data_IF_509791169321
#
_entry.id   IF_509791169321
#
_cell.length_a   1.000
_cell.length_b   1.000
_cell.length_c   1.000
_cell.angle_alpha   90.00
_cell.angle_beta   90.00
_cell.angle_gamma   90.00
#
_symmetry.space_group_name_H-M   'P 1'
#
loop_
_entity.id
_entity.type
_entity.pdbx_description
1 polymer ?
#
# COMPACT_ATOMS: atom_id res chain seq x y z
N UNK A 1 13.52 1.01 40.51
CA UNK A 1 13.33 -0.31 40.66
C UNK A 1 14.15 -0.72 38.89
N UNK A 2 15.05 -1.81 39.57
CA UNK A 2 16.17 -2.23 38.78
C UNK A 2 15.61 -2.72 37.11
N UNK A 3 16.13 -2.09 36.81
CA UNK A 3 16.01 -2.39 34.58
C UNK A 3 15.30 -3.96 34.54
N UNK A 4 14.76 -4.55 33.91
CA UNK A 4 15.05 -6.24 33.58
C UNK A 4 16.36 -6.59 32.67
N UNK A 5 16.73 -7.67 32.89
CA UNK A 5 17.76 -8.10 32.39
C UNK A 5 17.51 -8.48 31.00
N UNK A 6 16.22 -8.84 30.56
CA UNK A 6 16.17 -9.44 29.30
C UNK A 6 14.79 -8.04 28.75
N UNK A 7 14.59 -8.35 27.94
CA UNK A 7 13.85 -7.41 26.76
C UNK A 7 12.56 -8.42 25.56
N UNK A 8 11.31 -8.29 26.18
CA UNK A 8 9.78 -8.53 25.18
C UNK A 8 9.51 -7.43 25.13
N UNK A 9 9.41 -6.52 23.73
CA UNK A 9 8.65 -5.89 23.31
C UNK A 9 7.20 -6.24 22.84
N UNK A 10 6.49 -5.58 23.26
CA UNK A 10 4.96 -5.01 22.23
C UNK A 10 4.88 -3.37 22.26
N UNK A 11 4.21 -2.82 21.07
CA UNK A 11 3.85 -1.77 21.20
C UNK A 11 2.95 -0.88 19.89
N UNK A 12 2.95 -0.08 19.70
CA UNK A 12 2.31 0.49 18.94
C UNK A 12 3.14 1.22 17.93
N UNK A 13 2.92 1.15 16.45
CA UNK A 13 3.21 1.85 15.78
C UNK A 13 2.93 3.21 14.75
N UNK A 14 3.17 4.31 14.53
CA UNK A 14 2.90 5.15 13.76
C UNK A 14 3.75 5.28 12.46
N UNK A 15 3.02 5.78 11.26
CA UNK A 15 3.70 6.10 9.92
C UNK A 15 3.44 7.25 9.74
N UNK A 16 4.47 8.12 9.22
CA UNK A 16 4.13 9.70 9.18
C UNK A 16 4.92 9.59 7.31
N UNK A 17 4.44 9.98 6.20
CA UNK A 17 4.89 9.09 4.85
C UNK A 17 4.68 10.63 4.16
N UNK A 18 6.30 10.48 3.49
CA UNK A 18 6.70 12.16 2.56
C UNK A 18 5.49 11.73 1.45
N UNK A 19 4.92 12.80 1.71
CA UNK A 19 3.83 13.59 0.40
C UNK A 19 4.91 13.96 -1.23
N UNK A 20 5.05 13.35 -2.17
CA UNK A 20 6.23 13.88 -3.19
C UNK A 20 5.42 15.40 -3.68
N UNK A 21 4.21 15.51 -3.51
CA UNK A 21 3.24 16.27 -4.30
C UNK A 21 3.49 18.17 -3.41
N UNK A 22 3.34 17.80 -2.28
CA UNK A 22 3.36 19.18 -1.39
C UNK A 22 5.29 19.29 -0.74
N UNK A 23 5.88 17.89 -1.24
CA UNK A 23 7.21 18.51 -0.47
C UNK A 23 7.58 18.10 0.75
N UNK A 24 6.83 17.18 1.84
CA UNK A 24 6.25 17.21 3.08
C UNK A 24 6.54 16.32 3.57
N UNK A 25 6.58 15.71 5.01
CA UNK A 25 5.79 14.73 5.39
C UNK A 25 4.44 15.27 6.45
N UNK A 26 3.36 13.76 5.84
CA UNK A 26 2.70 13.90 6.37
C UNK A 26 2.36 14.19 8.19
N UNK A 27 1.16 14.04 8.26
CA UNK A 27 0.92 13.97 9.93
C UNK A 27 0.99 12.51 10.18
N UNK A 28 1.31 12.15 11.62
CA UNK A 28 1.55 10.50 12.13
C UNK A 28 0.19 10.13 11.65
N UNK A 29 -0.04 8.92 11.28
CA UNK A 29 -1.08 8.10 11.21
C UNK A 29 -0.90 6.36 11.91
N UNK A 30 -1.68 5.94 12.56
CA UNK A 30 -1.68 4.86 13.20
C UNK A 30 -2.58 5.10 14.63
N UNK A 31 -2.32 3.99 15.84
CA UNK A 31 -1.75 3.09 15.79
C UNK A 31 -1.76 1.72 14.75
N UNK A 32 -1.05 1.67 14.40
CA UNK A 32 -1.18 0.09 13.04
C UNK A 32 -0.46 -0.86 13.32
N UNK A 33 -1.00 -1.83 13.23
CA UNK A 33 -0.94 -3.25 13.76
C UNK A 33 0.43 -4.43 13.10
N UNK A 34 0.97 -4.36 13.56
CA UNK A 34 2.33 -4.62 13.08
C UNK A 34 2.81 -5.96 14.01
N UNK A 35 3.74 -6.90 13.06
CA UNK A 35 4.45 -8.25 13.70
C UNK A 35 5.74 -8.09 13.49
N UNK A 36 6.22 -6.75 13.10
CA UNK A 36 7.72 -6.49 12.79
C UNK A 36 8.16 -5.53 13.13
N UNK A 37 9.08 -5.21 13.67
CA UNK A 37 10.04 -4.12 13.61
C UNK A 37 11.13 -4.07 13.77
N UNK A 38 12.30 -4.01 12.80
CA UNK A 38 13.72 -4.51 13.27
C UNK A 38 14.68 -3.58 12.35
N UNK A 39 15.20 -3.24 13.10
CA UNK A 39 16.62 -2.27 12.68
C UNK A 39 17.95 -3.19 12.49
N UNK A 40 18.74 -3.24 11.67
CA UNK A 40 19.95 -4.13 11.28
C UNK A 40 20.87 -3.60 11.10
N UNK A 41 21.96 -3.20 11.69
CA UNK A 41 23.24 -3.09 11.24
C UNK A 41 24.19 -3.28 10.55
N UNK A 42 24.17 -2.45 9.46
CA UNK A 42 25.36 -3.52 8.01
C UNK A 42 26.46 -2.51 8.30
N UNK A 43 27.71 -3.55 8.18
CA UNK A 43 29.00 -3.19 8.01
C UNK A 43 29.43 -4.00 6.79
N UNK A 44 30.70 -3.02 6.05
CA UNK A 44 31.28 -4.31 5.02
C UNK A 44 32.68 -4.33 5.24
N UNK A 45 33.40 -5.46 5.36
CA UNK A 45 34.52 -6.04 6.41
C UNK A 45 35.58 -5.99 4.85
N UNK A 46 36.72 -5.11 5.07
CA UNK A 46 37.73 -5.61 4.08
C UNK A 46 38.82 -6.13 4.77
N UNK A 47 38.90 -7.35 4.21
CA UNK A 47 39.90 -8.22 4.53
C UNK A 47 41.29 -8.11 3.94
N UNK A 48 42.70 -8.40 4.44
CA UNK A 48 43.35 -8.95 3.98
C UNK A 48 43.95 -9.96 4.05
N UNK A 49 43.74 -11.38 3.34
CA UNK A 49 44.08 -12.57 3.47
C UNK A 49 45.21 -12.97 2.68
N UNK A 50 46.10 -13.62 3.58
CA UNK A 50 47.51 -13.83 3.62
C UNK A 50 47.62 -15.24 2.58
N UNK A 51 48.61 -14.56 1.55
CA UNK A 51 49.02 -15.42 0.64
C UNK A 51 50.53 -16.59 1.53
N UNK A 52 50.91 -16.20 2.03
CA UNK A 52 52.41 -16.66 3.00
C UNK A 52 52.50 -17.94 3.09
N UNK A 53 53.83 -18.22 2.66
CA UNK A 53 53.94 -20.43 2.66
C UNK A 53 53.53 -20.72 4.20
N UNK A 54 53.79 -20.21 5.32
CA UNK A 54 53.30 -20.13 6.53
C UNK A 54 52.16 -19.89 7.23
N UNK A 55 51.35 -18.82 6.76
CA UNK A 55 50.23 -17.87 7.04
C UNK A 55 48.75 -18.26 5.90
N UNK A 56 48.71 -18.96 5.02
CA UNK A 56 47.99 -18.77 3.73
C UNK A 56 46.81 -19.38 3.83
N UNK A 57 45.57 -18.41 4.01
CA UNK A 57 44.24 -18.35 4.40
C UNK A 57 43.97 -17.58 5.59
N UNK A 58 45.01 -17.35 6.25
CA UNK A 58 44.69 -16.41 8.05
C UNK A 58 44.50 -14.54 7.07
N UNK A 59 43.74 -14.25 7.86
CA UNK A 59 43.51 -12.63 7.89
C UNK A 59 44.42 -11.85 8.78
N UNK A 60 45.02 -11.08 7.90
CA UNK A 60 46.30 -10.15 8.39
C UNK A 60 45.73 -8.94 9.25
N UNK A 61 45.15 -8.36 7.98
CA UNK A 61 44.63 -7.10 8.49
C UNK A 61 42.69 -7.07 8.63
N UNK A 62 42.17 -6.46 9.09
CA UNK A 62 40.48 -6.77 9.06
C UNK A 62 40.10 -4.76 8.73
N UNK A 63 39.49 -4.51 8.10
CA UNK A 63 38.77 -2.81 8.34
C UNK A 63 37.22 -2.64 8.60
N UNK A 64 36.78 -2.05 9.01
CA UNK A 64 35.04 -1.92 9.27
C UNK A 64 34.67 -1.06 8.76
N UNK A 65 33.94 -1.36 7.82
CA UNK A 65 33.36 -0.14 7.07
C UNK A 65 31.89 -0.18 7.47
N UNK A 66 31.50 1.24 7.88
CA UNK A 66 29.86 1.50 8.06
C UNK A 66 29.34 1.48 7.04
N UNK A 67 27.86 0.91 7.20
CA UNK A 67 26.79 0.86 5.98
C UNK A 67 25.78 1.47 6.37
N UNK A 68 24.69 2.11 5.70
CA UNK A 68 23.08 2.69 6.28
C UNK A 68 22.50 1.16 6.86
N UNK A 69 22.08 1.86 7.82
CA UNK A 69 21.17 0.50 8.43
C UNK A 69 20.29 0.45 7.99
N UNK A 70 20.02 -1.13 7.74
CA UNK A 70 18.72 -1.55 7.54
C UNK A 70 17.95 -1.49 7.77
N UNK A 71 16.32 -1.50 8.10
CA UNK A 71 14.69 -1.03 8.57
C UNK A 71 14.21 -1.85 7.52
N UNK A 72 13.20 -2.92 8.39
CA UNK A 72 12.13 -3.94 8.17
C UNK A 72 10.98 -3.50 8.95
N UNK A 73 9.85 -3.45 8.42
CA UNK A 73 8.55 -3.58 9.34
C UNK A 73 7.63 -4.35 8.54
N UNK A 74 6.63 -5.00 9.52
CA UNK A 74 5.88 -5.84 9.05
C UNK A 74 4.36 -5.59 9.27
N UNK A 75 3.61 -4.88 8.33
CA UNK A 75 2.04 -4.78 9.41
C UNK A 75 1.63 -5.71 8.96
N UNK A 76 0.54 -6.00 9.77
CA UNK A 76 -0.46 -7.19 9.55
C UNK A 76 -1.96 -6.82 9.49
N UNK A 77 -2.26 -5.20 9.58
CA UNK A 77 -3.23 -4.90 8.89
C UNK A 77 -3.08 -4.06 7.83
N UNK A 78 -3.98 -4.05 6.89
CA UNK A 78 -3.80 -3.49 5.27
C UNK A 78 -4.87 -2.77 5.51
N UNK A 79 -4.26 -1.19 5.67
CA UNK A 79 -5.06 -0.01 5.25
C UNK A 79 -4.94 0.89 4.45
N UNK A 80 -5.46 1.72 4.00
CA UNK A 80 -4.84 3.10 2.52
C UNK A 80 -4.04 3.37 2.75
N UNK A 81 -3.25 3.64 3.64
CA UNK A 81 -1.95 4.25 4.16
C UNK A 81 -0.35 2.60 4.02
N UNK A 82 -0.67 1.32 4.44
CA UNK A 82 0.29 0.72 4.37
C UNK A 82 -0.20 -0.07 3.19
N UNK A 83 -1.05 -0.15 2.45
CA UNK A 83 -1.16 -0.38 0.90
C UNK A 83 -0.65 0.50 -0.34
N UNK A 84 -0.82 1.82 0.09
CA UNK A 84 -0.16 3.12 -1.05
C UNK A 84 1.27 2.69 -0.41
N UNK A 85 2.04 2.25 0.71
CA UNK A 85 3.69 2.43 0.98
C UNK A 85 3.85 1.04 -0.06
N UNK A 86 2.93 -0.23 -0.22
CA UNK A 86 3.13 -1.71 -0.31
C UNK A 86 3.42 -1.14 -2.28
N UNK A 87 2.39 -0.55 -2.42
CA UNK A 87 2.34 -0.49 -4.64
C UNK A 87 3.12 0.97 -4.70
N UNK A 88 3.79 1.22 -3.44
CA UNK A 88 4.66 2.69 -3.98
C UNK A 88 3.65 3.37 -4.97
N UNK A 89 2.60 3.69 -4.34
CA UNK A 89 1.77 4.70 -5.12
C UNK A 89 1.48 6.15 -4.57
N UNK A 90 0.53 6.56 -5.32
CA UNK A 90 -0.25 7.93 -4.67
C UNK A 90 -1.72 7.83 -4.38
N UNK A 91 -1.98 8.67 -3.43
CA UNK A 91 -3.40 8.11 -3.21
C UNK A 91 -3.96 9.49 -3.56
N UNK A 92 -5.49 9.13 -4.05
CA UNK A 92 -6.47 10.12 -3.87
C UNK A 92 -7.54 9.74 -3.60
N UNK A 93 -8.39 10.53 -3.27
CA UNK A 93 -10.18 10.73 -2.79
C UNK A 93 -10.79 10.46 -4.24
N UNK A 94 -11.61 9.12 -3.69
CA UNK A 94 -12.52 9.20 -4.52
C UNK A 94 -14.11 10.34 -4.28
N UNK A 95 -14.45 11.13 -4.85
CA UNK A 95 -16.05 11.69 -4.15
C UNK A 95 -16.70 12.13 -5.72
N UNK A 96 -17.54 10.86 -5.75
CA UNK A 96 -18.24 10.99 -6.94
C UNK A 96 -20.06 11.27 -6.49
N UNK A 97 -20.45 12.77 -6.80
CA UNK A 97 -21.71 12.76 -6.62
C UNK A 97 -22.97 11.86 -7.19
N UNK A 98 -24.34 11.42 -6.27
CA UNK A 98 -25.21 11.13 -7.35
C UNK A 98 -25.32 12.11 -8.48
N UNK A 99 -26.35 10.81 -9.72
CA UNK A 99 -26.77 11.56 -10.77
C UNK A 99 -27.55 10.48 -11.48
N UNK A 100 -27.38 11.28 -12.99
CA UNK A 100 -28.67 10.62 -14.06
C UNK A 100 -27.24 10.60 -15.30
N UNK A 101 -27.56 9.53 -16.05
CA UNK A 101 -27.17 8.96 -17.17
C UNK A 101 -27.91 9.23 -18.62
N UNK A 102 -27.88 9.69 -19.50
CA UNK A 102 -28.78 10.10 -20.61
C UNK A 102 -27.91 9.54 -21.32
N UNK A 103 -28.55 7.88 -22.43
CA UNK A 103 -28.69 7.84 -23.83
C UNK A 103 -26.71 8.19 -23.79
N UNK A 104 -26.02 7.56 -22.95
CA UNK A 104 -24.40 7.09 -23.37
C UNK A 104 -24.21 6.42 -24.31
N UNK A 105 -23.27 6.47 -24.96
CA UNK A 105 -23.14 5.77 -26.09
C UNK A 105 -21.95 4.16 -25.72
N UNK A 106 -22.30 3.10 -25.89
CA UNK A 106 -21.25 2.19 -25.45
C UNK A 106 -21.07 1.63 -26.75
N UNK A 107 -19.49 1.19 -27.36
CA UNK A 107 -19.88 0.20 -28.17
C UNK A 107 -19.29 -1.33 -27.26
N UNK A 108 -20.13 -2.34 -27.45
CA UNK A 108 -19.90 -3.27 -27.06
C UNK A 108 -19.90 -4.98 -27.70
N UNK A 109 -18.64 -5.68 -27.42
CA UNK A 109 -18.60 -6.65 -28.08
C UNK A 109 -19.44 -7.93 -27.18
N UNK A 110 -19.68 -8.85 -28.29
CA UNK A 110 -20.67 -10.03 -27.78
C UNK A 110 -19.31 -10.73 -26.60
N UNK A 111 -19.91 -11.10 -25.36
CA UNK A 111 -19.20 -12.14 -24.45
C UNK A 111 -17.70 -11.39 -23.54
N UNK A 112 -18.11 -10.34 -24.08
CA UNK A 112 -17.07 -9.30 -23.34
C UNK A 112 -17.33 -8.10 -22.77
N UNK A 113 -17.17 -7.56 -21.66
CA UNK A 113 -17.45 -6.80 -19.99
C UNK A 113 -16.84 -5.35 -20.87
N UNK A 114 -17.80 -4.38 -20.88
CA UNK A 114 -17.16 -2.53 -21.17
C UNK A 114 -17.91 -1.97 -20.26
N UNK A 115 -17.33 -0.93 -20.11
CA UNK A 115 -17.10 -0.33 -19.03
C UNK A 115 -18.21 1.21 -19.66
N UNK A 116 -19.40 1.57 -18.79
CA UNK A 116 -20.39 2.72 -19.42
C UNK A 116 -19.90 3.71 -18.56
N UNK A 117 -19.02 3.91 -17.86
CA UNK A 117 -18.15 5.07 -17.85
C UNK A 117 -18.59 5.71 -16.06
N UNK A 118 -19.73 4.91 -15.48
CA UNK A 118 -20.51 5.24 -13.86
C UNK A 118 -20.33 3.77 -13.25
N UNK A 119 -19.84 4.36 -11.56
CA UNK A 119 -19.79 3.18 -10.89
C UNK A 119 -21.20 3.15 -10.25
N UNK A 120 -21.36 2.27 -8.98
CA UNK A 120 -22.66 2.45 -8.16
C UNK A 120 -24.20 2.59 -9.42
N UNK A 121 -24.25 1.92 -10.19
CA UNK A 121 -25.75 2.16 -11.23
C UNK A 121 -26.96 1.44 -10.43
N UNK A 122 -27.95 2.48 -10.38
CA UNK A 122 -29.23 2.50 -9.78
C UNK A 122 -29.78 0.96 -10.52
N UNK A 123 -30.46 0.22 -9.73
CA UNK A 123 -31.13 -1.16 -10.36
C UNK A 123 -32.96 -0.44 -11.44
N UNK A 124 -33.26 -0.10 -10.66
CA UNK A 124 -34.04 1.00 -11.07
C UNK A 124 -34.07 1.84 -12.01
N UNK A 125 -34.61 1.73 -13.22
CA UNK A 125 -34.71 2.90 -13.87
C UNK A 125 -33.38 2.64 -15.13
N UNK A 126 -32.66 1.70 -15.05
CA UNK A 126 -31.66 1.56 -15.92
C UNK A 126 -32.42 1.05 -17.27
N UNK A 127 -32.51 1.32 -18.56
CA UNK A 127 -32.72 1.60 -19.45
C UNK A 127 -31.47 0.52 -20.65
N UNK A 128 -31.49 0.01 -21.52
CA UNK A 128 -30.07 -0.25 -22.63
C UNK A 128 -31.25 -0.78 -23.66
N UNK A 129 -30.58 0.26 -24.77
CA UNK A 129 -31.19 0.47 -26.12
C UNK A 129 -30.19 0.59 -27.01
N UNK A 130 -31.01 0.16 -28.60
CA UNK A 130 -29.84 0.71 -29.59
C UNK A 130 -29.33 2.07 -29.47
N UNK A 131 -28.43 1.58 -30.68
CA UNK A 131 -28.17 3.29 -30.82
C UNK A 131 -29.39 4.37 -31.36
N UNK A 132 -30.27 3.71 -31.67
CA UNK A 132 -31.32 4.63 -32.16
C UNK A 132 -32.65 5.41 -31.43
N UNK A 133 -32.60 4.29 -30.14
CA UNK A 133 -33.65 4.89 -29.00
C UNK A 133 -35.09 3.88 -29.02
N UNK A 134 -34.96 2.98 -30.49
CA UNK A 134 -35.97 2.49 -30.13
C UNK A 134 -36.19 0.81 -29.73
N UNK A 135 -34.84 -0.31 -29.83
CA UNK A 135 -35.51 -1.15 -29.54
C UNK A 135 -34.77 -1.23 -28.05
N UNK A 136 -35.47 -1.37 -27.00
CA UNK A 136 -35.17 -2.01 -25.72
C UNK A 136 -34.69 -3.20 -25.43
N UNK A 137 -33.35 -3.75 -25.06
CA UNK A 137 -33.31 -4.88 -24.48
C UNK A 137 -33.29 -4.98 -23.16
N UNK A 138 -33.40 -6.60 -23.16
CA UNK A 138 -33.72 -7.18 -21.40
C UNK A 138 -32.76 -7.65 -20.81
N UNK A 139 -32.59 -7.36 -19.62
CA UNK A 139 -31.36 -8.31 -18.78
C UNK A 139 -31.48 -9.21 -18.62
N UNK A 140 -30.57 -9.85 -19.00
CA UNK A 140 -30.97 -11.83 -18.52
C UNK A 140 -30.92 -12.53 -20.26
N UNK A 141 -31.81 -11.67 -20.79
CA UNK A 141 -31.72 -12.35 -22.11
C UNK A 141 -30.30 -11.58 -23.23
N UNK A 142 -30.81 -10.36 -23.19
CA UNK A 142 -29.94 -9.94 -23.86
C UNK A 142 -28.41 -9.37 -23.36
N UNK A 143 -28.19 -8.95 -22.27
CA UNK A 143 -27.10 -8.25 -21.46
C UNK A 143 -26.87 -8.71 -20.16
N UNK A 144 -25.90 -8.86 -19.47
CA UNK A 144 -25.44 -8.73 -18.45
C UNK A 144 -24.92 -7.29 -17.99
N UNK A 145 -25.21 -6.95 -16.68
CA UNK A 145 -24.54 -5.84 -15.88
C UNK A 145 -24.07 -6.28 -14.37
N UNK A 146 -22.65 -5.50 -13.90
CA UNK A 146 -22.13 -5.54 -12.86
C UNK A 146 -22.69 -4.23 -12.40
N UNK A 147 -23.58 -4.00 -12.00
CA UNK A 147 -24.45 -2.56 -11.06
C UNK A 147 -23.19 -1.72 -10.18
N UNK A 148 -22.29 -2.61 -10.19
CA UNK A 148 -21.09 -1.87 -8.55
C UNK A 148 -20.14 -1.28 -9.64
N UNK A 149 -19.67 -2.12 -10.43
CA UNK A 149 -18.47 -1.65 -11.34
C UNK A 149 -18.59 -1.19 -12.48
N UNK A 150 -20.63 -0.67 -13.03
CA UNK A 150 -20.39 -0.26 -14.28
C UNK A 150 -20.40 -1.01 -15.34
N UNK A 151 -20.24 -2.48 -15.20
CA UNK A 151 -20.16 -2.97 -16.70
C UNK A 151 -21.03 -3.56 -17.04
N UNK A 152 -20.81 -3.49 -18.61
CA UNK A 152 -22.21 -4.18 -18.95
C UNK A 152 -21.43 -5.25 -20.12
N UNK A 153 -22.22 -6.52 -20.30
CA UNK A 153 -21.64 -7.33 -21.33
C UNK A 153 -23.02 -7.86 -21.96
N UNK A 154 -22.85 -8.06 -22.95
CA UNK A 154 -23.81 -8.35 -24.42
C UNK A 154 -23.88 -10.28 -23.94
N UNK A 155 -24.78 -10.64 -23.83
CA UNK A 155 -24.65 -11.98 -24.01
C UNK A 155 -24.61 -12.89 -25.06
N UNK A 156 -24.02 -13.65 -25.36
CA UNK A 156 -23.23 -14.37 -26.70
C UNK A 156 -24.87 -14.55 -27.98
N UNK A 157 -25.59 -15.25 -26.69
CA UNK A 157 -26.99 -15.43 -27.39
C UNK A 157 -28.19 -14.64 -27.79
N UNK A 158 -27.59 -13.54 -27.31
CA UNK A 158 -28.67 -11.73 -27.56
C UNK A 158 -28.74 -11.80 -29.50
N UNK A 159 -29.95 -11.43 -29.84
CA UNK A 159 -29.64 -10.61 -31.22
C UNK A 159 -29.17 -9.62 -31.32
N UNK A 160 -28.63 -8.78 -30.12
CA UNK A 160 -27.73 -7.76 -30.60
C UNK A 160 -26.25 -7.88 -31.35
N UNK A 161 -26.12 -7.08 -32.38
CA UNK A 161 -25.19 -7.00 -33.65
C UNK A 161 -24.38 -7.17 -32.75
N UNK A 162 -22.70 -8.04 -32.96
CA UNK A 162 -21.86 -7.55 -32.45
C UNK A 162 -20.71 -6.50 -32.91
N UNK A 163 -20.17 -5.83 -31.80
CA UNK A 163 -19.70 -4.19 -32.14
C UNK A 163 -21.16 -3.41 -32.17
N UNK A 164 -22.02 -3.36 -31.79
CA UNK A 164 -23.11 -2.89 -31.62
C UNK A 164 -23.01 -1.65 -30.78
N UNK A 165 -23.14 -0.62 -31.42
CA UNK A 165 -23.33 0.85 -30.37
C UNK A 165 -24.40 0.86 -29.52
N UNK A 166 -24.88 0.40 -27.99
CA UNK A 166 -25.91 0.82 -27.15
C UNK A 166 -25.78 2.01 -26.24
N UNK A 167 -27.36 2.26 -26.38
CA UNK A 167 -27.63 3.63 -25.44
C UNK A 167 -28.27 3.27 -24.00
N UNK A 168 -26.95 3.54 -23.08
CA UNK A 168 -27.77 3.55 -21.72
C UNK A 168 -27.90 4.65 -21.16
N UNK A 169 -29.12 4.40 -20.52
CA UNK A 169 -30.12 5.79 -19.43
C UNK A 169 -30.09 4.95 -18.41
N UNK A 170 -29.82 5.90 -17.66
CA UNK A 170 -30.81 5.31 -15.85
C UNK A 170 -29.78 6.31 -14.99
N UNK A 171 -29.67 6.00 -13.75
CA UNK A 171 -29.16 6.74 -12.40
C UNK A 171 -28.02 5.88 -12.13
N UNK A 172 -27.39 6.46 -11.04
CA UNK A 172 -25.52 5.93 -10.53
C UNK A 172 -25.83 6.95 -8.82
N UNK A 173 -25.22 6.73 -8.02
CA UNK A 173 -25.35 6.53 -6.93
C UNK A 173 -24.10 7.34 -6.52
N UNK A 174 -24.19 7.90 -5.61
CA UNK A 174 -22.97 9.03 -4.39
C UNK A 174 -21.74 7.68 -4.19
N UNK A 175 -20.48 7.82 -4.53
CA UNK A 175 -19.23 6.63 -4.54
C UNK A 175 -18.45 7.82 -3.96
N UNK A 176 -17.71 7.86 -2.83
CA UNK A 176 -17.22 8.22 -1.63
C UNK A 176 -15.73 6.63 -1.45
N UNK A 177 -14.24 7.11 -1.57
CA UNK A 177 -13.38 6.22 -0.99
C UNK A 177 -12.01 6.59 -1.36
N UNK A 178 -11.52 6.05 -1.17
CA UNK A 178 -9.46 6.08 -1.82
C UNK A 178 -9.15 6.00 -2.99
N UNK A 179 -8.55 6.08 -3.83
CA UNK A 179 -7.76 5.79 -5.19
C UNK A 179 -6.32 5.24 -4.68
N UNK A 180 -5.91 4.39 -5.10
CA UNK A 180 -3.75 3.83 -5.31
C UNK A 180 -3.75 4.00 -6.90
N UNK A 181 -3.11 5.12 -7.42
CA UNK A 181 -2.30 4.95 -8.28
C UNK A 181 -1.37 4.02 -8.29
N UNK A 182 -0.80 3.07 -8.18
CA UNK A 182 0.39 1.89 -7.91
C UNK A 182 1.49 2.63 -9.07
N UNK A 183 2.54 2.17 -8.31
CA UNK A 183 3.90 2.54 -9.16
C UNK A 183 4.27 3.51 -9.46
N UNK A 184 3.31 4.88 -9.22
CA UNK A 184 3.57 6.31 -9.37
C UNK A 184 4.99 6.80 -8.83
N UNK A 185 5.47 5.92 -7.81
CA UNK A 185 6.58 6.40 -6.62
C UNK A 185 7.95 5.51 -7.47
N UNK A 186 9.29 5.74 -7.67
CA UNK A 186 10.34 4.80 -7.04
C UNK A 186 10.72 4.16 -6.14
N UNK A 187 10.04 4.99 -4.70
CA UNK A 187 10.63 4.63 -3.72
C UNK A 187 9.38 5.10 -2.57
N UNK A 188 9.53 4.84 -1.26
CA UNK A 188 8.67 5.97 -0.18
C UNK A 188 9.26 5.92 0.39
N UNK A 189 9.01 7.54 1.36
CA UNK A 189 10.17 7.89 2.27
C UNK A 189 9.49 8.18 3.44
N UNK A 190 9.56 7.71 4.46
CA UNK A 190 9.04 8.07 5.65
C UNK A 190 9.75 7.98 7.17
N UNK A 191 8.95 8.26 8.32
CA UNK A 191 8.85 8.40 9.35
C UNK A 191 8.31 7.25 10.14
N UNK A 192 8.63 6.31 11.18
CA UNK A 192 8.20 5.49 12.45
C UNK A 192 8.26 6.07 13.66
N UNK A 193 7.04 5.96 14.52
CA UNK A 193 7.67 6.08 15.87
C UNK A 193 6.80 5.01 16.40
N UNK A 194 7.70 4.42 17.11
CA UNK A 194 7.52 3.16 17.84
C UNK A 194 7.08 3.49 19.33
N UNK A 195 5.82 3.44 19.76
CA UNK A 195 5.22 3.38 21.60
C UNK A 195 4.91 1.90 21.57
N UNK A 196 6.24 1.58 22.59
CA UNK A 196 6.33 0.24 22.84
C UNK A 196 6.63 -0.27 24.39
N UNK A 197 6.77 -0.97 24.76
CA UNK A 197 6.79 -1.46 26.76
C UNK A 197 7.64 -2.77 26.31
N UNK A 198 8.85 -2.80 27.23
CA UNK A 198 9.26 -3.81 27.50
C UNK A 198 8.20 -4.74 28.89
N UNK A 199 7.54 -5.88 28.81
CA UNK A 199 7.20 -7.08 29.28
C UNK A 199 7.88 -7.02 29.97
N UNK A 200 9.42 -7.59 30.08
CA UNK A 200 10.24 -7.86 31.45
C UNK A 200 10.08 -6.80 32.76
N UNK A 201 9.84 -5.77 32.58
CA UNK A 201 10.35 -4.72 33.90
C UNK A 201 8.87 -3.84 33.93
N UNK A 202 7.94 -3.81 32.68
CA UNK A 202 6.37 -3.18 32.10
C UNK A 202 7.14 -1.50 31.94
N UNK A 203 8.52 -1.43 31.48
CA UNK A 203 8.68 0.15 30.91
C UNK A 203 9.04 0.69 30.00
N UNK A 204 8.65 2.05 29.32
CA UNK A 204 8.45 2.40 28.22
C UNK A 204 9.90 2.33 27.10
N UNK A 205 9.66 1.81 25.88
CA UNK A 205 10.74 1.46 24.95
C UNK A 205 10.23 2.36 23.95
N UNK A 206 10.58 3.62 23.52
CA UNK A 206 10.11 4.26 22.21
C UNK A 206 11.43 4.55 21.47
N UNK A 207 10.85 3.94 19.99
CA UNK A 207 11.72 4.00 19.02
C UNK A 207 11.40 5.09 18.41
N UNK A 208 11.97 6.17 17.58
CA UNK A 208 11.88 7.19 16.49
C UNK A 208 12.83 6.94 15.54
N UNK A 209 12.74 6.66 14.08
CA UNK A 209 13.48 6.74 13.21
C UNK A 209 12.91 8.05 12.07
N UNK A 210 14.01 8.88 11.74
CA UNK A 210 13.74 10.22 11.62
C UNK A 210 13.79 10.16 10.13
N UNK A 211 13.84 9.09 8.88
CA UNK A 211 13.51 8.62 7.49
C UNK A 211 14.29 7.67 7.18
N UNK A 212 13.23 6.76 6.70
CA UNK A 212 13.39 5.32 6.38
C UNK A 212 13.00 5.60 4.51
N UNK A 213 13.90 5.02 3.86
CA UNK A 213 13.50 5.01 2.83
C UNK A 213 13.24 3.27 2.10
N UNK A 214 12.58 3.17 2.02
CA UNK A 214 11.52 1.84 1.35
C UNK A 214 11.25 1.76 0.15
N UNK A 215 11.80 0.76 -0.38
CA UNK A 215 12.29 0.64 -2.09
C UNK A 215 10.76 -0.67 -2.06
N UNK A 216 9.75 -1.06 -2.34
CA UNK A 216 9.73 -2.05 -2.38
C UNK A 216 9.91 -3.43 -2.73
N UNK A 217 10.05 -4.29 -1.96
CA UNK A 217 11.05 -5.51 -2.88
C UNK A 217 9.90 -6.54 -2.70
N UNK A 218 8.75 -6.50 -1.75
CA UNK A 218 7.73 -7.33 -1.33
C UNK A 218 6.66 -7.19 -1.99
N UNK A 219 5.82 -8.28 -2.84
CA UNK A 219 4.90 -8.60 -3.76
C UNK A 219 3.36 -8.21 -2.49
N UNK A 220 2.78 -7.83 -2.86
CA UNK A 220 0.85 -7.46 -1.57
C UNK A 220 0.26 -8.48 -2.93
N UNK A 221 0.20 -9.74 -2.23
CA UNK A 221 -1.31 -10.55 -2.92
C UNK A 221 -2.52 -10.13 -2.73
N UNK A 222 -3.67 -9.74 -3.46
CA UNK A 222 -4.95 -9.64 -3.11
C UNK A 222 -5.80 -10.54 -2.93
N UNK A 223 -5.45 -11.64 -3.53
CA UNK A 223 -5.99 -13.07 -3.36
C UNK A 223 -5.28 -14.17 -2.92
N UNK A 224 -4.86 -13.75 -1.49
CA UNK A 224 -4.07 -14.58 -0.35
C UNK A 224 -4.54 -15.49 0.23
N UNK A 225 -4.41 -16.99 0.52
CA UNK A 225 -5.10 -17.68 1.48
C UNK A 225 -5.23 -17.07 2.38
N UNK A 226 -4.38 -16.52 3.24
CA UNK A 226 -4.44 -16.21 4.91
C UNK A 226 -4.76 -14.89 4.72
N UNK A 227 -4.43 -14.29 5.69
CA UNK A 227 -4.27 -12.82 6.42
C UNK A 227 -3.07 -12.38 5.43
N UNK A 228 -3.76 -11.19 4.81
CA UNK A 228 -2.19 -10.09 3.86
C UNK A 228 -1.56 -9.39 4.64
N UNK A 229 -0.51 -9.21 4.64
CA UNK A 229 0.43 -8.45 5.70
C UNK A 229 0.93 -8.12 4.20
N UNK A 230 1.64 -6.34 4.61
CA UNK A 230 2.96 -5.41 4.10
C UNK A 230 3.56 -5.17 4.94
N UNK A 231 5.05 -6.11 4.50
CA UNK A 231 5.71 -5.65 4.46
C UNK A 231 6.84 -4.91 3.59
N UNK A 232 7.36 -3.55 4.38
CA UNK A 232 8.63 -2.70 3.75
C UNK A 232 9.63 -2.75 4.08
N UNK A 233 10.52 -3.42 3.15
CA UNK A 233 12.27 -3.29 3.34
C UNK A 233 12.61 -2.06 3.29
N UNK A 234 13.73 -1.26 3.72
CA UNK A 234 13.91 -0.18 3.53
C UNK A 234 15.53 -0.12 4.44
N UNK A 235 16.26 1.32 4.12
CA UNK A 235 17.18 1.97 4.80
C UNK A 235 17.00 2.97 5.45
N UNK A 236 17.75 3.25 6.47
CA UNK A 236 17.79 4.36 7.37
C UNK A 236 18.48 5.86 6.65
N UNK A 237 18.31 6.87 6.58
CA UNK A 237 19.04 7.89 6.36
C UNK A 237 18.75 9.00 7.17
N UNK A 238 20.19 9.53 7.84
CA UNK A 238 20.29 10.41 8.52
C UNK A 238 19.77 12.12 7.81
N UNK A 239 18.69 12.12 8.53
CA UNK A 239 18.21 13.95 7.68
C UNK A 239 19.31 15.23 8.10
N UNK A 240 18.83 16.06 7.00
CA UNK A 240 19.77 17.63 7.17
C UNK A 240 19.24 18.10 8.87
N UNK A 241 20.17 18.25 9.52
CA UNK A 241 20.54 18.37 11.13
C UNK A 241 19.60 17.70 12.23
N UNK A 242 19.74 16.58 11.83
CA UNK A 242 19.78 14.98 12.28
C UNK A 242 21.20 14.70 12.87
N UNK A 243 22.37 13.96 13.96
CA UNK A 243 23.03 13.14 13.87
C UNK A 243 23.47 11.68 13.45
N UNK A 244 21.97 11.39 13.83
CA UNK A 244 21.79 10.12 14.03
C UNK A 244 20.31 9.37 13.08
N UNK A 245 20.69 8.08 12.60
CA UNK A 245 19.38 8.19 11.68
C UNK A 245 17.86 7.54 12.36
N UNK A 246 18.00 7.24 13.72
CA UNK A 246 17.20 6.83 14.47
C UNK A 246 17.37 7.08 16.16
N UNK A 247 16.68 7.11 17.39
CA UNK A 247 16.72 7.28 18.66
C UNK A 247 16.13 6.21 18.98
N UNK A 248 16.58 5.17 19.84
CA UNK A 248 15.55 4.65 20.61
C UNK A 248 15.97 5.32 22.39
N UNK A 249 14.71 5.39 22.79
CA UNK A 249 14.50 5.79 24.25
C UNK A 249 14.11 4.71 25.36
N UNK A 250 14.39 4.52 26.33
CA UNK A 250 14.43 3.60 27.64
C UNK A 250 14.53 4.17 28.59
N UNK A 251 13.04 4.37 28.65
CA UNK A 251 12.49 5.13 29.92
C UNK A 251 12.21 4.23 31.28
N UNK A 252 12.70 4.69 32.50
CA UNK A 252 13.08 4.32 33.99
C UNK A 252 11.71 4.54 34.77
N UNK A 253 10.68 5.33 34.03
CA UNK A 253 9.28 5.74 34.22
C UNK A 253 8.38 5.37 32.99
N UNK A 254 6.90 4.88 33.94
CA UNK A 254 6.04 4.42 32.81
C UNK A 254 5.50 6.18 32.67
N UNK A 255 5.29 6.29 31.55
CA UNK A 255 4.61 7.64 31.30
C UNK A 255 3.33 7.11 30.57
#
# INVERSE_FOLDING_TARGET
>A
MTAARGFLGAGDLYISRYNPTIGAFEDFTGPLETTKFEITPKVDLKEMVSKGRTSYGQVIESVTIPQPFEFTVDFAEVSGDTLVAALLGTKTEINIGSGTMTAIEVACKKGAWVDIGHMNIATVGLSVKDVTGVTTYVLGTDYEINYRLGMLKVLPTSAIVDLAVLQITGTYGAVTGSQIAGGTQAQIRAKFLFDGMNFADNLPCIVEVHEAVIAASSAFDFLAGDFASVSLPGRLKTPVGKTEPFVVKLLDVAI
#
